data_IF_413010609096
#
_entry.id   IF_413010609096
#
_cell.length_a   1.000
_cell.length_b   1.000
_cell.length_c   1.000
_cell.angle_alpha   90.00
_cell.angle_beta   90.00
_cell.angle_gamma   90.00
#
_symmetry.space_group_name_H-M   'P 1'
#
loop_
_entity.id
_entity.type
_entity.pdbx_description
1 polymer ?
#
# COMPACT_ATOMS: atom_id res chain seq x y z
N UNK A 1 -0.48 7.45 -27.51
CA UNK A 1 -0.36 8.01 -26.32
C UNK A 1 0.67 8.09 -25.54
N UNK A 2 0.93 9.13 -24.41
CA UNK A 2 2.15 9.36 -23.51
C UNK A 2 1.93 7.92 -22.55
N UNK A 3 3.34 6.95 -22.72
CA UNK A 3 3.42 6.24 -21.52
C UNK A 3 4.87 6.03 -20.61
N UNK A 4 5.13 5.56 -19.89
CA UNK A 4 6.06 5.51 -19.25
C UNK A 4 6.53 3.87 -19.31
N UNK A 5 7.46 3.32 -19.79
CA UNK A 5 7.97 1.89 -19.86
C UNK A 5 9.03 1.54 -18.82
N UNK A 6 8.78 0.23 -18.24
CA UNK A 6 10.19 -0.29 -17.53
C UNK A 6 10.69 -1.27 -18.82
N UNK A 7 12.10 -0.71 -19.53
CA UNK A 7 12.32 -1.29 -20.80
C UNK A 7 13.49 -2.52 -20.27
N UNK A 8 13.81 -2.55 -18.96
CA UNK A 8 15.17 -3.64 -18.64
C UNK A 8 14.95 -3.47 -16.84
N UNK A 9 15.31 -4.80 -16.44
CA UNK A 9 15.69 -4.63 -15.26
C UNK A 9 16.66 -4.14 -14.89
N UNK A 10 16.84 -3.60 -13.81
CA UNK A 10 18.20 -2.41 -12.97
C UNK A 10 17.18 -1.17 -12.15
N UNK A 11 18.28 0.02 -12.55
CA UNK A 11 17.79 1.00 -11.41
C UNK A 11 17.05 1.96 -12.49
N UNK A 12 16.69 3.16 -12.29
CA UNK A 12 15.64 4.11 -12.76
C UNK A 12 16.05 4.40 -13.75
N UNK A 13 17.05 4.16 -14.81
CA UNK A 13 17.66 4.15 -15.98
C UNK A 13 17.13 3.44 -17.11
N UNK A 14 16.56 2.40 -16.62
CA UNK A 14 15.45 1.60 -17.17
C UNK A 14 13.96 2.24 -17.75
N UNK A 15 13.20 3.38 -16.90
CA UNK A 15 12.35 3.91 -17.42
C UNK A 15 12.38 4.40 -18.21
N UNK A 16 11.20 4.50 -19.43
CA UNK A 16 11.90 5.42 -20.85
C UNK A 16 9.93 6.29 -20.86
N UNK A 17 10.14 7.66 -20.84
CA UNK A 17 9.00 8.09 -21.67
C UNK A 17 8.96 7.60 -22.62
N UNK A 18 7.79 7.57 -23.17
CA UNK A 18 7.26 7.25 -24.79
C UNK A 18 6.28 8.42 -24.53
N UNK A 19 5.93 9.36 -26.38
CA UNK A 19 5.22 10.23 -26.59
C UNK A 19 4.42 9.82 -27.47
N UNK A 20 4.46 8.46 -28.12
CA UNK A 20 3.98 7.83 -29.27
C UNK A 20 4.07 6.52 -29.26
N UNK A 21 3.74 5.93 -27.85
CA UNK A 21 3.29 4.67 -27.91
C UNK A 21 1.65 4.21 -28.41
N UNK A 22 1.46 3.27 -28.35
CA UNK A 22 -0.13 3.12 -29.38
C UNK A 22 -0.72 3.23 -28.07
N UNK A 23 -2.07 3.65 -28.79
CA UNK A 23 -3.39 3.72 -28.09
C UNK A 23 -3.69 1.94 -27.99
N UNK A 24 -3.96 1.61 -26.58
CA UNK A 24 -3.86 0.34 -26.68
C UNK A 24 -6.27 0.32 -27.23
N UNK A 25 -6.78 -0.55 -27.74
CA UNK A 25 -8.10 -1.41 -28.00
C UNK A 25 -8.44 -2.75 -27.30
N UNK A 26 -9.39 -2.03 -26.84
CA UNK A 26 -9.94 -3.45 -25.69
C UNK A 26 -10.37 -4.51 -26.90
N UNK A 27 -9.89 -5.69 -25.55
CA UNK A 27 -10.73 -6.86 -25.85
C UNK A 27 -12.03 -6.97 -25.77
N UNK A 28 -12.92 -7.96 -25.98
CA UNK A 28 -14.46 -7.73 -26.04
C UNK A 28 -14.58 -7.89 -24.42
N UNK A 29 -14.33 -8.26 -23.00
CA UNK A 29 -14.34 -8.12 -21.84
C UNK A 29 -13.79 -7.28 -20.86
N UNK A 30 -12.93 -5.89 -22.49
CA UNK A 30 -11.96 -5.09 -21.62
C UNK A 30 -12.75 -3.79 -22.07
N UNK A 31 -12.36 -3.00 -21.01
CA UNK A 31 -12.50 -1.65 -21.16
C UNK A 31 -11.09 -0.77 -21.40
N UNK A 32 -11.27 0.55 -21.75
CA UNK A 32 -10.31 1.40 -21.86
C UNK A 32 -10.39 2.50 -20.67
N UNK A 33 -9.50 2.59 -19.71
CA UNK A 33 -9.60 4.07 -18.87
C UNK A 33 -8.77 5.17 -19.51
N UNK A 34 -9.42 6.23 -19.42
CA UNK A 34 -8.63 7.26 -19.23
C UNK A 34 -8.15 7.28 -18.29
N UNK A 35 -6.95 7.50 -17.77
CA UNK A 35 -6.22 7.33 -16.75
C UNK A 35 -6.23 8.88 -16.25
N UNK A 36 -6.54 9.16 -15.14
CA UNK A 36 -6.51 10.50 -14.22
C UNK A 36 -5.37 10.30 -13.59
N UNK A 37 -5.19 9.77 -12.39
CA UNK A 37 -4.35 9.58 -11.25
C UNK A 37 -3.97 8.03 -11.39
N UNK A 38 -2.46 7.85 -11.66
CA UNK A 38 -1.68 6.09 -11.02
C UNK A 38 -0.79 6.63 -10.08
N UNK A 39 -1.25 5.59 -8.70
CA UNK A 39 0.08 5.76 -7.68
C UNK A 39 1.49 5.29 -7.45
N UNK A 40 2.53 5.93 -7.69
CA UNK A 40 3.87 4.71 -7.24
C UNK A 40 3.73 4.43 -5.93
N UNK A 41 3.83 2.75 -5.79
CA UNK A 41 4.35 1.67 -5.02
C UNK A 41 5.96 1.42 -4.83
N UNK A 42 6.27 0.54 -3.77
CA UNK A 42 7.08 0.20 -3.73
C UNK A 42 7.58 -1.11 -4.62
N UNK A 43 6.21 -1.94 -5.09
CA UNK A 43 5.78 -3.04 -5.85
C UNK A 43 6.62 -2.68 -6.72
N UNK A 44 5.88 -1.55 -7.40
CA UNK A 44 6.59 -1.31 -9.25
C UNK A 44 8.02 -0.97 -9.22
N UNK A 45 8.49 -0.82 -8.04
CA UNK A 45 10.29 -0.23 -8.02
C UNK A 45 10.75 -1.70 -8.16
N UNK A 46 9.81 -2.59 -7.42
CA UNK A 46 10.75 -4.52 -7.46
C UNK A 46 10.71 -4.33 -8.73
N UNK A 47 9.04 -4.37 -9.43
CA UNK A 47 8.97 -4.99 -10.83
C UNK A 47 10.11 -4.32 -11.62
N UNK A 48 10.45 -2.81 -11.66
CA UNK A 48 11.63 -2.49 -12.48
C UNK A 48 12.90 -3.23 -12.06
N UNK A 49 13.13 -3.59 -10.82
CA UNK A 49 14.42 -4.10 -10.57
C UNK A 49 14.70 -5.60 -10.54
N UNK A 50 13.63 -6.27 -10.42
CA UNK A 50 13.46 -7.73 -11.05
C UNK A 50 13.15 -8.30 -9.44
N UNK A 51 12.14 -9.23 -9.69
CA UNK A 51 11.37 -10.07 -8.71
C UNK A 51 11.48 -11.71 -8.92
N UNK A 52 12.35 -12.35 -8.11
CA UNK A 52 12.31 -13.93 -8.18
C UNK A 52 11.30 -14.11 -8.24
N UNK A 53 11.13 -15.22 -8.99
CA UNK A 53 10.35 -16.04 -9.63
C UNK A 53 9.09 -15.53 -10.07
N UNK A 54 9.43 -13.89 -10.74
CA UNK A 54 8.15 -13.22 -11.85
C UNK A 54 8.81 -13.11 -12.48
N UNK A 55 8.37 -13.59 -13.79
CA UNK A 55 9.09 -13.05 -14.83
C UNK A 55 7.55 -11.64 -15.76
N UNK A 56 8.46 -10.75 -15.54
CA UNK A 56 7.92 -9.54 -16.03
C UNK A 56 8.07 -9.86 -17.64
N UNK A 57 7.36 -9.73 -18.79
CA UNK A 57 7.55 -9.19 -20.27
C UNK A 57 7.62 -8.23 -20.53
N UNK A 58 9.22 -7.61 -20.62
CA UNK A 58 9.61 -6.58 -20.80
C UNK A 58 9.68 -6.15 -22.17
N UNK A 59 9.31 -4.95 -22.87
CA UNK A 59 9.22 -3.58 -21.81
C UNK A 59 7.24 -3.61 -21.49
N UNK A 60 7.21 -3.07 -20.51
CA UNK A 60 5.82 -3.20 -19.87
C UNK A 60 5.73 -1.83 -19.45
N UNK A 61 4.69 -0.79 -19.09
CA UNK A 61 4.35 0.04 -18.98
C UNK A 61 3.67 -0.07 -17.15
N UNK A 62 4.39 0.37 -16.47
CA UNK A 62 4.57 -0.08 -15.06
C UNK A 62 3.11 0.70 -14.29
N UNK A 63 3.34 0.41 -13.51
CA UNK A 63 2.39 1.10 -12.27
C UNK A 63 0.78 0.49 -12.32
N UNK A 64 0.85 0.13 -11.10
CA UNK A 64 -0.33 -0.90 -11.05
C UNK A 64 -1.90 -0.41 -10.34
N UNK A 65 -1.58 0.77 -9.54
CA UNK A 65 -2.60 1.16 -8.70
C UNK A 65 -2.49 2.62 -9.84
N UNK A 66 -4.47 2.76 -10.20
CA UNK A 66 -4.74 3.67 -11.23
C UNK A 66 -6.46 3.95 -10.85
N UNK A 67 -7.09 5.42 -11.16
CA UNK A 67 -8.79 5.72 -11.46
C UNK A 67 -8.54 6.61 -12.13
N UNK A 68 -9.61 6.75 -12.91
CA UNK A 68 -10.07 7.27 -13.71
C UNK A 68 -11.26 7.04 -14.63
N UNK A 69 -11.53 7.58 -16.15
CA UNK A 69 -12.96 7.08 -16.32
C UNK A 69 -12.57 6.54 -17.72
N UNK A 70 -14.32 5.27 -18.36
CA UNK A 70 -13.98 4.71 -18.99
C UNK A 70 -14.34 5.69 -20.22
N UNK A 71 -13.00 5.16 -21.30
CA UNK A 71 -13.29 6.15 -22.18
C UNK A 71 -13.17 5.00 -23.63
N UNK A 72 -13.25 3.59 -23.66
CA UNK A 72 -13.80 2.86 -24.54
C UNK A 72 -14.23 1.67 -23.93
N UNK A 73 -15.58 0.77 -24.46
CA UNK A 73 -16.05 -0.98 -24.17
C UNK A 73 -15.68 -1.50 -25.12
N UNK A 74 -15.14 -2.79 -24.33
CA UNK A 74 -15.20 -4.02 -25.76
C UNK A 74 -16.96 -4.59 -25.75
N UNK A 75 -16.77 -5.21 -26.55
CA UNK A 75 -18.14 -6.04 -27.49
C UNK A 75 -19.09 -6.52 -26.49
N UNK A 76 -18.48 -7.40 -25.42
CA UNK A 76 -18.92 -7.96 -24.26
C UNK A 76 -19.63 -7.27 -23.06
N UNK A 77 -18.70 -6.28 -22.65
CA UNK A 77 -19.00 -5.35 -21.66
C UNK A 77 -20.91 -4.80 -21.35
N UNK A 78 -21.22 -5.28 -19.91
CA UNK A 78 -22.30 -4.95 -19.74
C UNK A 78 -22.27 -4.03 -18.21
N UNK A 79 -23.25 -3.18 -17.95
CA UNK A 79 -23.07 -2.47 -16.90
C UNK A 79 -22.44 -1.46 -16.65
N UNK A 80 -21.57 -0.98 -17.51
CA UNK A 80 -20.54 0.42 -17.59
C UNK A 80 -21.11 1.10 -18.86
N UNK A 81 -20.55 2.37 -18.96
CA UNK A 81 -20.92 3.55 -19.60
C UNK A 81 -19.64 4.73 -19.83
N UNK A 82 -18.76 4.92 -21.14
CA UNK A 82 -18.44 6.13 -21.40
C UNK A 82 -18.76 7.18 -20.85
N UNK A 83 -17.84 7.33 -19.78
CA UNK A 83 -17.60 8.60 -18.79
C UNK A 83 -17.88 7.95 -17.11
N UNK A 84 -18.15 6.84 -17.12
CA UNK A 84 -17.92 5.81 -15.99
C UNK A 84 -16.68 6.36 -14.66
N UNK A 85 -17.20 6.99 -13.38
CA UNK A 85 -15.58 7.43 -12.87
C UNK A 85 -15.36 6.05 -12.16
N UNK A 86 -14.16 5.59 -12.36
CA UNK A 86 -13.58 3.64 -12.09
C UNK A 86 -12.17 4.09 -11.01
N UNK A 87 -12.07 3.18 -10.21
CA UNK A 87 -10.98 2.46 -9.51
C UNK A 87 -10.72 0.95 -10.33
N UNK A 88 -9.66 0.83 -10.53
CA UNK A 88 -8.81 -0.33 -11.04
C UNK A 88 -8.56 -1.40 -10.00
N UNK A 89 -9.16 -2.29 -9.44
CA UNK A 89 -8.42 -3.60 -8.96
C UNK A 89 -7.44 -3.93 -9.24
N UNK A 90 -6.30 -4.05 -9.31
CA UNK A 90 -4.47 -4.12 -10.14
C UNK A 90 -4.52 -5.67 -10.47
N UNK A 91 -5.03 -6.68 -9.33
CA UNK A 91 -4.67 -7.80 -9.50
C UNK A 91 -5.94 -8.91 -10.69
N UNK A 92 -5.25 -9.64 -11.52
CA UNK A 92 -6.01 -10.37 -12.34
C UNK A 92 -6.26 -11.54 -11.69
N UNK A 93 -7.95 -11.73 -11.78
CA UNK A 93 -8.59 -12.75 -11.58
C UNK A 93 -9.59 -13.49 -12.58
N UNK A 94 -8.89 -13.14 -13.89
CA UNK A 94 -9.17 -14.07 -14.78
C UNK A 94 -9.19 -15.65 -15.03
N UNK A 95 -8.59 -16.06 -13.98
CA UNK A 95 -8.23 -17.28 -13.92
C UNK A 95 -7.24 -18.10 -14.69
N UNK A 96 -6.64 -17.28 -16.33
CA UNK A 96 -5.50 -17.50 -16.53
C UNK A 96 -4.49 -16.56 -16.72
N UNK A 97 -4.37 -15.58 -15.88
CA UNK A 97 -3.40 -15.08 -15.55
C UNK A 97 -3.21 -14.75 -13.85
N UNK A 98 -2.47 -14.69 -13.49
CA UNK A 98 -1.68 -14.24 -12.26
C UNK A 98 -0.87 -13.56 -12.09
N UNK A 99 -1.20 -12.35 -11.53
CA UNK A 99 0.11 -10.88 -11.03
C UNK A 99 -1.13 -9.94 -11.25
N UNK A 100 -0.47 -8.55 -11.47
CA UNK A 100 -1.03 -7.31 -11.57
C UNK A 100 -1.01 -6.32 -12.78
N UNK A 101 -1.93 -5.31 -13.45
CA UNK A 101 -1.79 -4.58 -14.48
C UNK A 101 -0.17 -4.08 -13.69
N UNK A 102 0.42 -3.51 -15.04
CA UNK A 102 1.68 -2.81 -14.74
C UNK A 102 2.95 -3.98 -14.24
N UNK A 103 2.55 -5.26 -14.06
CA UNK A 103 3.35 -6.31 -13.92
C UNK A 103 3.61 -7.14 -15.30
N UNK A 104 2.88 -8.00 -15.10
CA UNK A 104 2.53 -9.05 -15.97
C UNK A 104 1.30 -8.84 -18.05
N UNK A 105 1.13 -7.53 -17.62
CA UNK A 105 0.40 -6.43 -18.65
C UNK A 105 0.61 -5.01 -18.16
N UNK A 106 0.91 -4.11 -19.57
CA UNK A 106 0.59 -2.41 -18.97
C UNK A 106 -0.66 -2.02 -17.84
N UNK A 107 0.31 -1.41 -17.35
CA UNK A 107 -0.49 -0.43 -16.33
C UNK A 107 -0.37 1.10 -16.47
N UNK A 108 -0.74 1.40 -15.41
CA UNK A 108 -1.31 2.98 -15.11
C UNK A 108 -0.82 4.18 -15.79
N UNK A 109 0.76 3.95 -15.39
CA UNK A 109 1.52 4.88 -15.83
C UNK A 109 1.48 5.32 -17.81
N UNK A 110 0.42 5.47 -18.19
CA UNK A 110 -0.14 5.84 -18.97
C UNK A 110 -1.13 6.79 -19.51
N UNK A 111 -1.46 7.62 -20.28
CA UNK A 111 -3.04 8.46 -20.81
C UNK A 111 -3.97 7.14 -20.51
N UNK A 112 -4.20 5.88 -21.09
CA UNK A 112 -5.10 4.90 -21.39
C UNK A 112 -4.55 3.91 -20.84
N UNK A 113 -5.48 2.75 -20.28
CA UNK A 113 -5.08 2.20 -20.07
C UNK A 113 -6.05 0.59 -20.18
N UNK A 114 -5.93 -0.81 -20.73
CA UNK A 114 -6.37 -1.48 -21.05
C UNK A 114 -6.73 -2.30 -19.96
N UNK A 115 -8.24 -2.79 -19.33
CA UNK A 115 -8.25 -3.33 -17.73
C UNK A 115 -9.35 -4.40 -18.23
N UNK A 116 -9.54 -5.93 -18.09
CA UNK A 116 -10.90 -6.47 -17.83
C UNK A 116 -11.91 -5.59 -16.80
N UNK A 117 -13.39 -5.62 -17.74
CA UNK A 117 -14.15 -5.16 -16.80
C UNK A 117 -14.73 -5.43 -15.34
N UNK A 118 -14.10 -6.91 -15.12
CA UNK A 118 -13.90 -7.81 -14.04
C UNK A 118 -13.51 -6.65 -12.72
N UNK A 119 -12.51 -6.08 -13.13
CA UNK A 119 -11.24 -5.43 -12.32
C UNK A 119 -12.30 -4.03 -11.78
N UNK A 120 -12.69 -3.52 -11.88
CA UNK A 120 -13.42 -1.83 -12.06
C UNK A 120 -14.43 -2.12 -11.31
N UNK A 121 -14.26 -0.95 -9.76
CA UNK A 121 -15.18 -0.56 -8.97
C UNK A 121 -15.32 1.01 -9.25
N UNK A 122 -16.76 0.97 -9.24
CA UNK A 122 -17.60 2.13 -9.33
C UNK A 122 -16.70 3.44 -7.97
N UNK A 123 -16.40 4.70 -8.34
CA UNK A 123 -15.90 5.78 -7.79
C UNK A 123 -17.23 6.32 -7.28
N UNK A 124 -17.73 6.66 -6.20
CA UNK A 124 -18.36 7.45 -5.98
C UNK A 124 -18.38 8.95 -6.28
N UNK A 125 -19.09 9.80 -6.42
CA UNK A 125 -19.14 11.44 -6.95
C UNK A 125 -18.46 12.17 -6.05
N UNK A 126 -18.73 11.86 -4.54
CA UNK A 126 -17.93 12.42 -3.41
C UNK A 126 -16.31 12.37 -3.87
N UNK A 127 -16.15 11.20 -3.86
CA UNK A 127 -14.43 10.99 -4.13
C UNK A 127 -13.77 10.90 -5.07
N UNK A 128 -12.64 12.04 -4.61
CA UNK A 128 -11.21 12.15 -6.39
C UNK A 128 -11.23 11.34 -6.66
N UNK A 129 -10.37 11.31 -8.13
CA UNK A 129 -9.71 10.19 -8.58
C UNK A 129 -8.33 10.25 -8.19
N UNK A 130 -7.97 11.17 -7.70
CA UNK A 130 -6.74 11.13 -6.72
C UNK A 130 -6.74 10.43 -5.51
N UNK A 131 -7.62 10.44 -4.57
CA UNK A 131 -8.05 9.67 -3.34
C UNK A 131 -8.29 8.04 -3.85
N UNK A 132 -8.76 7.93 -4.57
CA UNK A 132 -9.10 6.59 -5.46
C UNK A 132 -7.94 6.09 -5.97
N UNK A 133 -7.15 6.34 -6.88
CA UNK A 133 -5.74 6.37 -7.03
C UNK A 133 -5.02 5.82 -6.09
N UNK A 134 -4.72 5.78 -4.89
CA UNK A 134 -4.35 6.00 -3.61
C UNK A 134 -4.29 5.37 -3.17
N UNK A 135 -5.62 4.60 -3.12
CA UNK A 135 -6.17 3.11 -2.06
C UNK A 135 -5.59 1.88 -2.49
N UNK A 136 -5.56 1.40 -3.71
CA UNK A 136 -5.15 -0.46 -3.87
C UNK A 136 -4.35 -0.79 -3.21
N UNK A 137 -2.94 -0.70 -3.57
CA UNK A 137 -1.94 -1.40 -2.95
C UNK A 137 -1.53 -1.05 -1.18
N UNK A 138 -1.89 0.23 -1.08
CA UNK A 138 -1.43 0.76 0.15
C UNK A 138 -2.40 0.24 0.87
N UNK A 139 -3.45 1.08 1.01
CA UNK A 139 -4.55 1.02 1.92
C UNK A 139 -5.55 -0.43 1.84
N UNK A 140 -5.13 -0.85 0.71
CA UNK A 140 -5.76 -2.11 0.42
C UNK A 140 -5.55 -2.85 1.44
N UNK A 141 -4.12 -3.33 1.09
CA UNK A 141 -3.06 -4.27 2.13
C UNK A 141 -3.12 -3.83 3.37
N UNK A 142 -3.53 -2.36 3.77
CA UNK A 142 -3.09 -1.93 5.60
C UNK A 142 -4.52 -2.29 6.06
N UNK A 143 -5.90 -1.94 5.28
CA UNK A 143 -7.27 -2.67 5.44
C UNK A 143 -7.38 -4.12 5.93
N UNK A 144 -6.52 -5.12 4.70
CA UNK A 144 -7.02 -6.54 4.69
C UNK A 144 -6.06 -6.90 5.88
N UNK A 145 -4.49 -6.52 6.32
CA UNK A 145 -3.65 -6.68 7.40
C UNK A 145 -4.54 -6.34 8.62
N UNK A 146 -5.32 -5.27 8.81
CA UNK A 146 -5.36 -4.99 10.32
C UNK A 146 -6.76 -5.31 10.40
N UNK A 147 -7.63 -5.88 9.83
CA UNK A 147 -9.17 -5.82 9.80
C UNK A 147 -9.24 -7.40 9.48
N UNK A 148 -9.14 -7.79 8.22
CA UNK A 148 -9.51 -9.18 8.05
C UNK A 148 -8.37 -10.25 8.67
N UNK A 149 -7.25 -9.65 8.50
CA UNK A 149 -6.09 -10.86 9.04
C UNK A 149 -5.43 -10.12 10.44
N UNK A 150 -5.64 -9.06 11.19
CA UNK A 150 -5.11 -8.95 12.20
C UNK A 150 -6.37 -8.87 13.11
N UNK A 151 -7.42 -8.15 12.59
CA UNK A 151 -8.97 -8.44 13.92
C UNK A 151 -8.88 -7.75 14.63
N UNK A 152 -8.12 -6.70 14.63
CA UNK A 152 -7.99 -5.34 15.02
C UNK A 152 -9.10 -4.45 15.88
N UNK A 153 -9.21 -4.56 17.43
CA UNK A 153 -10.71 -4.21 17.75
C UNK A 153 -10.13 -2.91 18.98
N UNK A 154 -11.16 -1.72 18.78
CA UNK A 154 -11.08 -0.90 19.91
C UNK A 154 -10.47 -1.52 21.21
N UNK A 155 -9.40 -0.22 21.81
CA UNK A 155 -9.21 -0.41 22.72
C UNK A 155 -7.59 -1.36 22.53
N UNK A 156 -7.03 -1.70 21.54
CA UNK A 156 -5.99 -2.35 21.65
C UNK A 156 -4.72 -1.77 21.05
N UNK A 157 -3.75 -1.70 21.54
CA UNK A 157 -2.53 -1.29 21.67
C UNK A 157 -1.88 -1.65 19.81
N UNK A 158 -1.53 -0.43 18.98
CA UNK A 158 -1.32 -1.45 18.03
C UNK A 158 0.32 -0.01 17.66
N UNK A 159 1.54 -0.89 17.77
CA UNK A 159 2.54 -0.29 17.18
C UNK A 159 3.00 -0.54 15.74
N UNK A 160 2.96 1.01 15.19
CA UNK A 160 3.16 0.60 13.54
C UNK A 160 4.84 1.22 13.16
N UNK A 161 5.49 0.27 12.53
CA UNK A 161 6.86 0.58 12.26
C UNK A 161 6.88 0.86 10.63
N UNK A 162 7.57 1.83 10.31
CA UNK A 162 7.96 2.31 9.03
C UNK A 162 5.94 3.06 8.88
N UNK A 163 5.73 4.08 10.25
CA UNK A 163 4.91 4.53 9.81
C UNK A 163 4.21 5.70 8.67
N UNK A 164 5.41 6.24 8.45
CA UNK A 164 5.42 7.56 7.51
C UNK A 164 5.19 6.81 5.80
N UNK A 165 5.52 5.71 5.50
CA UNK A 165 5.35 4.65 4.29
C UNK A 165 3.70 4.97 4.00
N UNK A 166 3.33 4.35 2.65
CA UNK A 166 2.22 4.51 2.20
C UNK A 166 1.16 3.68 3.00
N UNK A 167 1.51 2.52 3.23
CA UNK A 167 0.79 1.46 3.94
C UNK A 167 1.34 1.73 5.16
N UNK A 168 2.30 2.49 5.78
CA UNK A 168 1.88 2.81 7.35
C UNK A 168 1.08 3.96 7.73
N UNK A 169 1.24 4.91 7.07
CA UNK A 169 0.46 5.82 7.44
C UNK A 169 -1.45 5.51 7.26
N UNK A 170 -2.07 4.59 5.94
CA UNK A 170 -3.15 3.65 5.88
C UNK A 170 -2.95 3.07 7.37
N UNK A 171 -2.59 2.49 7.85
CA UNK A 171 -2.55 1.92 9.46
C UNK A 171 -2.78 2.17 10.61
N UNK A 172 -2.15 3.49 10.23
CA UNK A 172 -1.81 4.65 11.74
C UNK A 172 -3.94 5.12 11.29
N UNK A 173 -3.87 5.84 10.28
CA UNK A 173 -5.30 6.40 9.70
C UNK A 173 -6.38 4.88 10.36
N UNK A 174 -6.56 3.48 9.90
CA UNK A 174 -7.51 2.40 9.93
C UNK A 174 -7.23 2.62 11.27
N UNK A 175 -6.11 1.96 12.15
CA UNK A 175 -6.30 1.67 13.14
C UNK A 175 -6.91 2.83 14.42
N UNK A 176 -6.65 4.16 14.28
CA UNK A 176 -7.31 4.92 14.63
C UNK A 176 -8.89 5.28 14.12
N UNK A 177 -9.15 4.68 13.22
CA UNK A 177 -10.97 4.47 12.76
C UNK A 177 -11.66 3.43 13.72
N UNK A 178 -10.57 2.17 13.90
CA UNK A 178 -11.24 1.01 14.65
C UNK A 178 -11.20 1.49 16.29
N UNK A 179 -10.36 2.64 16.60
CA UNK A 179 -10.14 3.16 18.22
C UNK A 179 -9.66 2.42 18.73
N UNK A 180 -8.44 2.34 18.12
CA UNK A 180 -7.44 1.61 19.00
C UNK A 180 -6.10 3.22 19.00
N UNK A 181 -5.27 2.26 20.22
CA UNK A 181 -3.98 3.49 20.56
C UNK A 181 -3.39 2.96 19.90
N UNK A 182 -2.46 4.02 19.21
CA UNK A 182 -2.02 4.09 17.98
C UNK A 182 -0.45 4.24 18.47
N UNK A 183 0.79 3.51 18.25
CA UNK A 183 2.07 3.80 18.60
C UNK A 183 2.87 3.85 16.99
N UNK A 184 3.00 4.88 16.46
CA UNK A 184 3.96 5.03 15.48
C UNK A 184 5.49 5.68 15.41
N UNK A 185 6.26 4.67 14.60
CA UNK A 185 6.95 5.24 14.37
C UNK A 185 8.01 5.76 12.98
N UNK A 186 8.83 6.55 13.21
CA UNK A 186 9.45 7.33 12.22
C UNK A 186 10.60 8.12 12.06
N UNK A 187 11.37 8.45 10.91
CA UNK A 187 12.62 8.45 11.37
C UNK A 187 12.94 10.36 11.49
N UNK A 188 12.43 10.97 11.65
CA UNK A 188 12.47 12.70 11.28
C UNK A 188 11.52 12.89 12.00
N UNK A 189 11.74 14.11 12.58
CA UNK A 189 10.89 14.76 13.48
C UNK A 189 9.49 15.80 12.08
N UNK A 190 9.60 16.13 11.05
CA UNK A 190 8.64 16.41 10.42
C UNK A 190 7.74 15.45 9.85
N UNK A 191 8.07 14.11 9.81
CA UNK A 191 7.64 12.89 10.10
C UNK A 191 6.27 12.82 10.87
N UNK A 192 7.12 12.93 12.36
CA UNK A 192 6.54 12.56 13.55
C UNK A 192 5.24 13.68 14.22
N UNK A 193 5.61 14.87 13.33
CA UNK A 193 4.62 15.79 13.32
C UNK A 193 3.35 15.74 12.48
N UNK A 194 3.60 14.94 11.13
CA UNK A 194 2.80 14.62 9.99
C UNK A 194 1.41 13.31 11.00
N UNK A 195 2.37 12.16 11.71
CA UNK A 195 1.93 10.90 12.06
C UNK A 195 0.81 11.60 13.66
N UNK A 196 1.47 12.86 14.32
CA UNK A 196 0.40 13.48 14.97
C UNK A 196 -0.70 14.22 14.67
N UNK A 197 -0.43 14.80 13.80
CA UNK A 197 -1.50 15.41 12.80
C UNK A 197 -2.79 14.52 12.54
N UNK A 198 -2.11 13.00 12.20
CA UNK A 198 -2.82 11.44 11.70
C UNK A 198 -3.57 11.24 12.79
N UNK A 199 -3.25 12.13 13.92
CA UNK A 199 -4.04 11.60 15.47
C UNK A 199 -3.24 10.35 16.49
N UNK A 200 -2.19 10.23 15.65
CA UNK A 200 -1.12 8.93 16.42
C UNK A 200 -1.37 9.72 17.78
N UNK A 201 -1.07 8.63 18.99
CA UNK A 201 -1.40 8.73 20.49
C UNK A 201 -0.10 8.51 20.70
N UNK A 202 0.97 8.68 20.25
CA UNK A 202 2.25 8.31 20.55
C UNK A 202 3.06 7.99 19.47
N UNK A 203 4.37 8.79 19.07
CA UNK A 203 5.17 8.89 18.13
C UNK A 203 6.63 8.42 18.84
N UNK A 204 7.63 7.79 17.79
CA UNK A 204 8.99 6.88 18.08
C UNK A 204 9.85 7.78 17.26
N UNK A 205 10.48 8.55 17.43
CA UNK A 205 12.02 8.67 16.38
C UNK A 205 12.66 7.82 16.96
N UNK A 206 12.93 6.63 15.69
CA UNK A 206 13.33 5.74 15.89
C UNK A 206 15.10 5.83 15.33
N UNK A 207 15.16 6.96 15.22
CA UNK A 207 16.68 7.39 15.21
C UNK A 207 17.02 8.01 16.43
N UNK A 208 16.58 8.30 17.13
CA UNK A 208 16.74 8.83 18.37
C UNK A 208 16.41 7.52 19.66
N UNK A 209 15.97 7.32 19.86
CA UNK A 209 15.40 5.84 20.30
C UNK A 209 15.01 4.53 19.79
N UNK A 210 15.22 3.53 20.81
CA UNK A 210 15.01 2.52 20.22
C UNK A 210 13.44 2.36 20.72
N UNK A 211 12.79 1.91 19.70
CA UNK A 211 10.79 1.66 19.97
C UNK A 211 10.62 0.75 20.92
N UNK A 212 11.29 -0.68 21.58
CA UNK A 212 11.10 -1.07 22.24
C UNK A 212 11.46 -0.54 23.47
N UNK A 213 12.20 0.43 24.06
CA UNK A 213 12.44 1.44 25.27
C UNK A 213 11.32 2.34 25.21
N UNK A 214 10.64 3.12 24.20
CA UNK A 214 9.61 3.92 24.07
C UNK A 214 8.33 3.18 24.44
N UNK A 215 8.27 1.51 24.03
CA UNK A 215 6.78 0.91 24.43
C UNK A 215 6.83 0.43 25.53
N UNK A 216 7.75 0.08 26.55
CA UNK A 216 8.24 0.08 27.37
C UNK A 216 8.17 1.18 28.58
N UNK A 217 8.45 2.09 27.98
CA UNK A 217 7.98 3.55 28.55
C UNK A 217 6.98 3.72 28.64
N UNK A 218 5.85 3.53 27.56
CA UNK A 218 4.74 3.85 27.18
C UNK A 218 3.91 3.04 28.33
N UNK A 219 4.30 1.54 28.26
CA UNK A 219 3.03 0.39 28.60
C UNK A 219 3.40 -0.21 29.58
N UNK A 220 4.83 -0.48 30.01
CA UNK A 220 5.82 -1.55 30.86
C UNK A 220 6.14 -2.31 30.11
N UNK A 221 6.97 -3.30 30.91
CA UNK A 221 7.47 -4.44 30.21
C UNK A 221 6.44 -5.67 30.07
N UNK A 222 6.71 -6.46 29.19
CA UNK A 222 5.47 -7.31 28.34
C UNK A 222 5.80 -8.40 29.92
N UNK A 223 4.58 -8.80 30.46
CA UNK A 223 4.92 -10.05 31.58
C UNK A 223 3.79 -11.11 31.38
N UNK A 224 4.41 -12.49 31.50
CA UNK A 224 3.97 -13.83 31.37
C UNK A 224 2.36 -14.19 31.99
N UNK A 225 2.52 -13.06 33.18
CA UNK A 225 1.19 -12.63 34.06
C UNK A 225 -0.03 -11.88 33.63
N UNK A 226 0.45 -11.36 32.43
CA UNK A 226 -0.20 -9.89 31.29
C UNK A 226 -0.31 -9.04 32.09
N UNK A 227 -0.26 -7.64 31.43
CA UNK A 227 -0.16 -6.59 31.51
C UNK A 227 1.03 -6.07 30.94
N UNK A 228 1.57 -5.06 30.52
CA UNK A 228 2.91 -4.35 29.79
C UNK A 228 3.27 -4.74 27.86
N UNK A 229 3.36 -4.05 27.57
CA UNK A 229 3.81 -3.94 25.77
C UNK A 229 2.72 -4.01 25.01
N UNK A 230 2.27 -3.98 23.95
CA UNK A 230 1.10 -3.82 23.04
C UNK A 230 0.58 -4.58 22.06
N UNK A 231 -0.77 -4.80 21.67
CA UNK A 231 -1.35 -5.76 21.71
C UNK A 231 -1.16 -6.18 20.05
N UNK A 232 -0.73 -5.73 18.95
CA UNK A 232 -0.55 -5.46 17.79
C UNK A 232 0.91 -5.00 17.20
N UNK A 233 1.72 -5.47 16.62
CA UNK A 233 2.72 -4.97 15.82
C UNK A 233 2.50 -5.10 14.72
N UNK A 234 2.56 -3.61 13.94
CA UNK A 234 2.40 -3.93 12.18
C UNK A 234 3.49 -3.69 12.21
N UNK A 235 4.54 -4.92 11.48
CA UNK A 235 5.83 -4.84 10.95
C UNK A 235 6.33 -5.45 9.60
N UNK A 236 6.01 -4.67 8.57
CA UNK A 236 6.35 -5.04 7.13
C UNK A 236 8.04 -4.20 6.49
N UNK A 237 8.54 -4.00 7.49
CA UNK A 237 10.53 -3.64 7.49
C UNK A 237 10.68 -5.11 7.63
N UNK A 238 10.19 -5.94 8.34
CA UNK A 238 11.57 -7.03 8.04
C UNK A 238 12.74 -6.75 9.06
N UNK A 239 13.81 -7.62 8.79
CA UNK A 239 15.30 -7.90 9.15
C UNK A 239 15.02 -7.46 11.04
N UNK A 240 16.38 -6.85 10.99
CA UNK A 240 16.48 -6.73 12.63
C UNK A 240 15.41 -6.40 13.82
N UNK A 241 14.51 -5.71 13.22
CA UNK A 241 13.39 -5.47 13.64
C UNK A 241 12.35 -6.11 13.92
N UNK A 242 12.98 -7.49 13.51
CA UNK A 242 11.58 -8.79 13.54
C UNK A 242 11.84 -8.98 15.65
N UNK A 243 12.95 -9.17 15.70
CA UNK A 243 13.19 -9.81 17.15
C UNK A 243 12.47 -8.65 18.22
N UNK A 244 12.62 -7.56 18.21
CA UNK A 244 12.24 -6.40 18.60
C UNK A 244 11.25 -6.50 18.59
N UNK A 245 10.13 -6.18 17.31
CA UNK A 245 8.86 -6.58 17.74
C UNK A 245 8.65 -7.14 18.49
N UNK A 246 9.13 -8.67 18.79
CA UNK A 246 8.50 -9.74 19.80
C UNK A 246 8.72 -9.42 21.32
N UNK A 247 9.72 -8.57 21.40
CA UNK A 247 9.53 -7.83 22.58
C UNK A 247 8.72 -6.83 23.28
N UNK A 248 8.18 -6.15 22.05
CA UNK A 248 6.92 -5.19 22.24
C UNK A 248 5.80 -5.86 22.69
N UNK A 249 5.97 -7.09 21.88
CA UNK A 249 4.17 -7.82 22.24
C UNK A 249 3.68 -8.48 23.92
N UNK A 250 2.45 -8.23 23.92
CA UNK A 250 1.80 -8.24 25.65
C UNK A 250 1.66 -10.14 25.50
N UNK A 251 1.55 -10.88 26.74
CA UNK A 251 0.73 -12.27 26.37
C UNK A 251 -0.30 -12.05 25.44
N UNK A 252 -0.45 -12.67 24.40
CA UNK A 252 -1.15 -13.48 23.20
C UNK A 252 -1.17 -12.57 22.62
N UNK A 253 -0.38 -11.48 22.59
CA UNK A 253 0.07 -10.25 21.13
C UNK A 253 0.28 -10.97 20.27
N UNK A 254 0.44 -9.85 18.76
CA UNK A 254 0.14 -10.67 17.40
C UNK A 254 0.98 -9.56 16.56
N UNK A 255 1.89 -10.11 15.83
CA UNK A 255 2.57 -9.75 14.79
C UNK A 255 2.25 -9.43 13.21
N UNK A 256 1.19 -8.42 12.86
CA UNK A 256 1.19 -8.41 10.95
C UNK A 256 1.98 -8.24 10.36
N UNK A 257 2.35 -9.06 9.01
CA UNK A 257 3.42 -8.40 7.99
C UNK A 257 2.52 -8.29 6.89
N UNK A 258 3.09 -7.45 5.62
CA UNK A 258 2.70 -7.61 4.19
C UNK A 258 3.93 -7.80 3.63
N UNK A 259 5.02 -7.50 4.07
CA UNK A 259 6.20 -7.47 3.40
C UNK A 259 7.73 -7.49 4.28
N UNK A 260 8.91 -7.42 3.67
CA UNK A 260 10.41 -7.24 4.38
C UNK A 260 10.66 -6.72 3.61
N UNK A 261 10.62 -4.96 3.41
CA UNK A 261 11.83 -4.18 2.99
C UNK A 261 13.03 -4.21 2.95
N UNK A 262 13.19 -4.10 4.56
CA UNK A 262 14.85 -3.96 4.76
C UNK A 262 15.43 -6.22 4.95
N UNK A 263 14.73 -7.11 4.51
CA UNK A 263 15.35 -8.11 4.58
C UNK A 263 14.30 -8.74 5.36
N UNK A 264 13.93 -10.47 4.43
CA UNK A 264 13.03 -11.25 3.81
C UNK A 264 13.75 -12.61 4.99
N UNK A 265 15.00 -12.42 5.29
CA UNK A 265 15.21 -13.51 6.24
C UNK A 265 15.01 -13.11 7.77
N UNK A 266 14.40 -13.52 8.42
CA UNK A 266 13.87 -12.83 9.73
C UNK A 266 14.39 -14.03 10.79
N UNK A 267 15.29 -13.49 11.90
CA UNK A 267 15.30 -14.45 12.97
C UNK A 267 14.42 -14.08 14.07
N UNK A 268 13.75 -15.24 14.30
CA UNK A 268 12.78 -15.50 15.66
C UNK A 268 13.11 -16.06 16.58
N UNK A 269 12.86 -15.48 17.54
CA UNK A 269 12.71 -16.39 19.26
C UNK A 269 11.87 -16.93 19.49
N UNK A 270 12.12 -18.17 19.48
CA UNK A 270 10.83 -19.28 19.89
C UNK A 270 10.28 -19.34 20.91
N UNK A 271 11.51 -18.69 21.96
CA UNK A 271 11.18 -18.96 23.81
C UNK A 271 9.96 -17.31 23.49
N UNK A 272 9.98 -16.47 23.04
CA UNK A 272 8.61 -15.19 22.73
C UNK A 272 7.34 -16.12 22.37
N UNK A 273 7.70 -17.26 21.19
CA UNK A 273 6.54 -17.20 20.49
C UNK A 273 5.79 -18.07 22.12
N UNK A 274 5.92 -19.25 22.54
CA UNK A 274 5.29 -20.16 23.40
C UNK A 274 5.40 -19.27 24.86
N UNK A 275 6.05 -18.64 25.68
CA UNK A 275 5.84 -18.10 26.69
C UNK A 275 5.30 -17.11 26.41
N UNK A 276 4.82 -16.69 25.71
CA UNK A 276 3.83 -15.20 25.66
C UNK A 276 2.62 -15.01 24.68
N UNK A 277 2.61 -16.65 23.83
CA UNK A 277 1.71 -17.29 23.39
C UNK A 277 1.22 -16.42 21.76
N UNK A 278 2.33 -15.56 21.11
CA UNK A 278 2.53 -14.81 20.09
C UNK A 278 2.09 -15.14 18.58
N UNK A 279 1.49 -14.65 18.34
CA UNK A 279 0.24 -14.77 16.86
C UNK A 279 1.96 -14.06 16.02
N UNK A 280 2.06 -14.84 14.59
CA UNK A 280 2.38 -13.84 13.28
C UNK A 280 1.73 -14.56 12.41
N UNK A 281 1.36 -13.14 11.71
CA UNK A 281 -0.13 -13.32 10.59
C UNK A 281 0.94 -12.65 9.43
N UNK A 282 0.80 -13.32 8.54
CA UNK A 282 1.07 -12.96 6.96
C UNK A 282 -0.24 -12.64 6.44
N UNK A 283 0.27 -10.90 5.76
CA UNK A 283 -1.52 -10.63 4.96
C UNK A 283 -0.89 -10.30 2.97
N UNK A 284 -1.30 -10.80 2.59
CA UNK A 284 -1.22 -10.54 1.01
C UNK A 284 -2.25 -10.07 0.41
N UNK A 285 -2.00 -8.45 -0.44
CA UNK A 285 -3.19 -8.05 -0.92
C UNK A 285 -3.88 -7.69 -0.47
N UNK A 286 -4.98 -7.65 -0.81
CA UNK A 286 -6.45 -6.63 -0.34
C UNK A 286 -7.23 -7.76 -1.06
N UNK A 287 -8.97 -7.58 -0.63
CA UNK A 287 -9.92 -7.66 -1.68
C UNK A 287 -11.06 -6.73 -1.92
N UNK A 288 -11.48 -6.68 -2.86
CA UNK A 288 -12.34 -5.68 -3.58
C UNK A 288 -13.42 -5.14 -2.80
N UNK A 289 -14.03 -6.03 -1.48
CA UNK A 289 -14.85 -5.74 -1.11
C UNK A 289 -14.12 -4.41 0.25
N UNK A 290 -12.60 -4.71 0.11
CA UNK A 290 -11.90 -3.79 1.24
C UNK A 290 -11.61 -2.69 0.89
N UNK A 291 -11.60 -2.40 -1.16
CA UNK A 291 -11.35 -1.47 -1.96
C UNK A 291 -12.71 -0.99 -1.97
N UNK A 292 -14.03 -1.33 -2.13
CA UNK A 292 -15.42 -0.75 -1.86
C UNK A 292 -15.19 0.32 -0.34
N UNK A 293 -15.13 -0.73 0.61
CA UNK A 293 -15.16 0.09 1.91
C UNK A 293 -14.04 1.33 2.49
N UNK A 294 -12.88 1.38 1.29
CA UNK A 294 -12.07 2.31 1.96
C UNK A 294 -12.74 3.56 0.72
N UNK A 295 -13.29 3.21 -0.19
CA UNK A 295 -14.39 4.22 -1.20
C UNK A 295 -15.40 4.62 -0.58
N UNK A 296 -16.31 4.03 0.59
CA UNK A 296 -16.93 4.06 1.26
C UNK A 296 -16.81 5.10 2.39
N UNK A 297 -15.60 4.53 3.06
CA UNK A 297 -15.16 5.86 4.48
C UNK A 297 -14.68 7.14 3.71
N UNK A 298 -14.13 7.59 2.22
CA UNK A 298 -13.93 8.73 1.82
C UNK A 298 -15.24 8.96 1.51
N UNK A 299 -16.06 8.54 1.03
CA UNK A 299 -16.93 9.19 0.40
C UNK A 299 -17.79 9.99 1.70
N UNK A 300 -18.17 9.05 2.92
CA UNK A 300 -18.41 9.41 4.21
C UNK A 300 -17.55 10.65 5.16
N UNK A 301 -16.62 11.10 4.48
CA UNK A 301 -15.63 12.16 5.08
C UNK A 301 -14.64 11.38 6.11
N UNK A 302 -14.77 10.10 6.42
CA UNK A 302 -14.22 9.30 7.64
C UNK A 302 -12.47 9.10 7.56
N UNK A 303 -12.81 8.91 5.99
CA UNK A 303 -10.61 8.60 5.75
C UNK A 303 -10.46 9.58 4.43
N UNK A 304 -9.28 10.35 4.92
CA UNK A 304 -8.68 10.95 3.77
C UNK A 304 -7.24 10.17 3.56
N UNK A 305 -6.86 9.45 2.11
CA UNK A 305 -5.76 9.38 1.80
C UNK A 305 -4.74 10.19 1.79
N UNK A 306 -4.05 10.29 2.63
CA UNK A 306 -2.55 11.05 2.51
C UNK A 306 -1.39 11.15 1.64
N UNK A 307 -1.76 11.84 0.79
CA UNK A 307 -1.14 12.04 -0.54
C UNK A 307 -0.39 13.00 -0.43
N UNK A 308 1.22 13.20 -0.29
CA UNK A 308 2.54 13.87 -0.43
C UNK A 308 2.81 15.01 -1.61
N UNK A 309 2.82 14.35 -3.24
CA UNK A 309 2.70 15.01 -3.83
C UNK A 309 2.39 14.09 -5.24
N UNK A 310 1.99 15.07 -6.01
CA UNK A 310 1.03 14.98 -7.13
C UNK A 310 2.09 15.52 -8.21
N UNK A 311 2.63 14.42 -9.24
CA UNK A 311 3.86 14.93 -10.34
C UNK A 311 2.91 14.62 -11.68
N UNK A 312 3.61 15.28 -12.70
CA UNK A 312 3.23 15.01 -13.86
C UNK A 312 3.91 13.60 -14.14
N UNK A 313 3.77 12.50 -15.44
CA UNK A 313 3.80 11.61 -15.73
C UNK A 313 5.27 11.77 -16.29
N UNK A 314 5.71 12.69 -16.50
CA UNK A 314 7.24 12.69 -17.22
C UNK A 314 8.55 12.17 -16.02
N UNK A 315 7.81 13.10 -14.88
CA UNK A 315 8.28 13.01 -13.79
C UNK A 315 8.82 11.51 -12.74
N UNK A 316 8.11 10.27 -13.37
CA UNK A 316 8.00 8.69 -13.16
C UNK A 316 9.47 8.93 -12.36
N UNK A 317 10.37 9.35 -13.37
CA UNK A 317 11.95 8.57 -12.29
C UNK A 317 11.75 9.55 -11.11
N UNK A 318 11.87 10.49 -10.71
CA UNK A 318 11.58 11.33 -9.81
C UNK A 318 10.78 10.81 -8.61
N UNK A 319 9.70 10.43 -9.38
CA UNK A 319 8.81 10.07 -7.87
C UNK A 319 9.29 8.70 -7.92
N UNK A 320 10.07 7.30 -7.66
CA UNK A 320 10.15 6.61 -7.70
C UNK A 320 11.54 6.51 -6.81
N UNK A 321 12.60 7.63 -7.06
CA UNK A 321 13.53 8.15 -6.38
C UNK A 321 13.01 8.90 -5.28
N UNK A 322 11.88 9.53 -4.90
CA UNK A 322 11.44 9.67 -3.46
C UNK A 322 11.11 8.87 -2.68
N UNK A 323 10.83 7.70 -3.14
CA UNK A 323 10.37 6.86 -2.42
C UNK A 323 11.46 5.59 -2.01
N UNK A 324 12.51 5.73 -2.63
CA UNK A 324 13.34 5.08 -2.55
C UNK A 324 14.81 5.90 -1.76
N UNK A 325 14.82 6.58 -1.51
CA UNK A 325 15.13 7.38 -0.83
C UNK A 325 14.86 8.13 0.72
N UNK A 326 13.38 7.14 0.73
CA UNK A 326 12.66 7.87 1.92
C UNK A 326 11.89 9.15 1.82
N UNK A 327 12.10 9.94 1.23
CA UNK A 327 11.81 11.53 1.08
C UNK A 327 9.73 11.41 1.20
N UNK A 328 9.24 10.45 1.61
CA UNK A 328 7.91 10.82 1.13
C UNK A 328 7.41 10.90 2.61
N UNK A 329 6.11 10.99 2.57
CA UNK A 329 5.06 10.41 3.47
C UNK A 329 3.86 10.67 3.11
N UNK A 330 3.16 8.80 3.13
CA UNK A 330 2.09 8.52 2.22
C UNK A 330 2.37 8.53 0.99
N UNK A 331 1.77 9.31 0.29
CA UNK A 331 1.39 8.56 -1.42
C UNK A 331 2.50 9.41 -2.31
N UNK A 332 2.54 8.96 -3.50
CA UNK A 332 3.12 9.94 -4.60
C UNK A 332 1.88 9.29 -5.76
N UNK A 333 1.43 10.52 -6.47
CA UNK A 333 0.69 10.37 -7.72
C UNK A 333 1.18 10.74 -8.67
N UNK A 334 1.05 10.18 -10.07
CA UNK A 334 1.25 10.76 -11.05
C UNK A 334 -0.05 11.00 -11.88
N UNK A 335 0.46 12.18 -12.36
CA UNK A 335 -0.82 12.38 -14.09
C UNK A 335 -0.52 12.32 -15.36
N UNK A 336 -0.84 11.75 -15.72
CA UNK A 336 -0.42 11.70 -17.18
C UNK A 336 -0.73 12.68 -17.85
#
# INVERSE_FOLDING_TARGET
MRAVLTVGHGDRSQLRLRTDYPDPTPGPDEVIVRVAATAVNYHDIFTRRGMPGIKIPLPVVVGSDLAGEIAALGSGVTGWAIGDRVLVDPVLRDGKRFGMIGEVQDGGRAELCAVPASQLIRVPTEVSLDDAAALPLAYGTAYRMLIDRGRVVAGEKVLVLGASGGVGVACVQLAKLLGAEVVACASSTGKIERLKALSADHTVDYTAAKFVDAVRELFGKPRISGGGGVDVVVNFTGGDTWVDSQKCLRLGGRILTCGATAGFNLTTDARYLWTYEQEMIGSNGWTETGLVALLELIAAGRLAPSIDKILPLEETAEAERLLEDREVFGKVLLRP
#
